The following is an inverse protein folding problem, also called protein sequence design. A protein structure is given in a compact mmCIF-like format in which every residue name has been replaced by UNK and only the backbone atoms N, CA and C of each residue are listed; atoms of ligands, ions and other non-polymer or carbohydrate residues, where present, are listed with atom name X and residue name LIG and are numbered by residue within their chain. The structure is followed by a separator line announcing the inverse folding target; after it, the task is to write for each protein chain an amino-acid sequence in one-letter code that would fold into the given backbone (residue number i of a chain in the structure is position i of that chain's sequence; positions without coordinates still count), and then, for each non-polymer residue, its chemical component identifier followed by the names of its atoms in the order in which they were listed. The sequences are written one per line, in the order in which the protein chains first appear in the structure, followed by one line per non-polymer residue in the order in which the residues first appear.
data_IF_019225774326
#
_entry.id   IF_019225774326
#
_cell.length_a   1.000
_cell.length_b   1.000
_cell.length_c   1.000
_cell.angle_alpha   90.00
_cell.angle_beta   90.00
_cell.angle_gamma   90.00
#
_symmetry.space_group_name_H-M   'P 1'
#
loop_
_entity.id
_entity.type
_entity.pdbx_description
1 polymer ?
#
# COMPACT_ATOMS: atom_id res chain seq x y z
N UNK A 1 -19.56 -34.98 31.09
CA UNK A 1 -19.03 -35.52 30.03
C UNK A 1 -19.42 -34.54 28.79
N UNK A 2 -17.46 -33.48 28.10
CA UNK A 2 -17.83 -32.80 27.80
C UNK A 2 -17.05 -33.42 26.39
N UNK A 3 -17.08 -33.67 25.53
CA UNK A 3 -16.59 -34.22 23.69
C UNK A 3 -15.89 -33.68 23.20
N UNK A 4 -14.41 -33.49 23.31
CA UNK A 4 -13.18 -32.75 22.47
C UNK A 4 -13.45 -33.10 20.81
N UNK A 5 -13.43 -31.73 19.81
CA UNK A 5 -13.22 -32.29 18.30
C UNK A 5 -11.66 -33.05 18.26
N UNK A 6 -11.95 -34.12 17.81
CA UNK A 6 -10.44 -35.18 17.40
C UNK A 6 -10.50 -33.79 15.75
N UNK A 7 -9.59 -33.45 15.95
CA UNK A 7 -9.10 -33.28 14.24
C UNK A 7 -6.91 -33.58 13.78
N UNK A 8 -7.24 -34.44 13.20
CA UNK A 8 -6.05 -35.16 12.98
C UNK A 8 -6.04 -35.12 11.85
N UNK A 9 -5.01 -34.96 10.93
CA UNK A 9 -4.80 -35.20 9.58
C UNK A 9 -3.80 -34.59 9.38
N UNK A 10 -2.55 -34.83 9.06
CA UNK A 10 -1.04 -34.57 9.27
C UNK A 10 -0.88 -33.39 7.73
N UNK A 11 0.30 -33.05 8.17
CA UNK A 11 0.84 -31.82 6.66
C UNK A 11 1.15 -33.46 5.56
N UNK A 12 2.05 -32.73 4.62
CA UNK A 12 2.79 -33.25 3.85
C UNK A 12 3.51 -31.36 3.96
N UNK A 13 4.88 -31.62 4.58
CA UNK A 13 5.50 -30.26 4.85
C UNK A 13 6.55 -29.97 3.45
N UNK A 14 5.79 -28.86 2.95
CA UNK A 14 6.68 -28.29 1.78
C UNK A 14 8.50 -27.59 2.72
N UNK A 15 8.69 -28.21 2.90
CA UNK A 15 9.85 -27.89 3.30
C UNK A 15 11.31 -28.08 2.26
N UNK A 16 12.10 -27.15 2.28
CA UNK A 16 12.57 -26.85 0.91
C UNK A 16 12.46 -26.00 0.18
N UNK A 17 13.09 -24.66 0.02
CA UNK A 17 13.42 -23.93 -1.20
C UNK A 17 13.50 -22.08 -0.53
N UNK A 18 13.37 -22.16 0.18
CA UNK A 18 13.68 -20.39 0.52
C UNK A 18 14.92 -20.14 1.07
N UNK A 19 16.44 -21.01 0.80
CA UNK A 19 17.32 -20.96 0.36
C UNK A 19 18.38 -22.28 -0.24
N UNK A 20 17.91 -21.95 -1.70
CA UNK A 20 18.58 -22.80 -2.62
C UNK A 20 18.44 -21.76 -4.19
N UNK A 21 19.17 -20.94 -4.27
CA UNK A 21 20.36 -21.01 -5.72
C UNK A 21 21.53 -19.95 -5.16
N UNK A 22 22.69 -19.96 -5.24
CA UNK A 22 23.42 -19.24 -4.96
C UNK A 22 23.54 -18.28 -6.60
N UNK A 23 22.80 -17.80 -6.58
CA UNK A 23 22.78 -16.67 -8.25
C UNK A 23 24.01 -16.18 -7.85
N UNK A 24 25.14 -16.86 -8.27
CA UNK A 24 26.12 -15.88 -9.27
C UNK A 24 26.21 -14.43 -10.28
N UNK A 25 26.70 -13.63 -9.19
CA UNK A 25 26.07 -12.18 -9.94
C UNK A 25 26.46 -12.50 -11.36
N UNK A 26 25.21 -12.49 -12.62
CA UNK A 26 25.22 -12.00 -13.81
C UNK A 26 24.92 -10.50 -14.11
N UNK A 27 25.84 -9.88 -13.90
CA UNK A 27 25.77 -8.11 -14.67
C UNK A 27 24.92 -8.27 -15.85
N UNK A 28 23.62 -8.25 -15.75
CA UNK A 28 22.36 -7.79 -16.84
C UNK A 28 22.54 -6.21 -16.93
N UNK A 29 22.96 -6.07 -18.02
CA UNK A 29 23.11 -4.42 -18.71
C UNK A 29 21.62 -3.94 -18.88
N UNK A 30 21.11 -3.22 -17.60
CA UNK A 30 20.04 -2.40 -17.98
C UNK A 30 20.11 -1.42 -19.20
N UNK A 31 18.99 -1.60 -19.94
CA UNK A 31 19.28 -0.77 -21.26
C UNK A 31 18.79 0.56 -20.70
N UNK A 32 18.64 1.95 -20.75
CA UNK A 32 18.22 2.96 -19.89
C UNK A 32 16.76 2.97 -20.98
N UNK A 33 15.70 3.39 -19.81
CA UNK A 33 14.50 3.91 -20.34
C UNK A 33 14.75 5.33 -20.55
N UNK A 34 14.49 5.44 -22.01
CA UNK A 34 14.44 7.30 -22.53
C UNK A 34 13.41 7.38 -22.44
N UNK A 35 12.78 8.44 -20.98
CA UNK A 35 11.24 9.25 -21.31
C UNK A 35 11.53 10.36 -22.26
N UNK A 36 10.55 10.54 -22.98
CA UNK A 36 10.28 11.20 -24.46
C UNK A 36 9.90 12.86 -23.55
N UNK A 37 10.24 13.57 -23.81
CA UNK A 37 10.95 15.02 -23.38
C UNK A 37 12.10 15.52 -22.84
N UNK A 38 12.74 14.87 -22.15
CA UNK A 38 13.88 15.38 -21.77
C UNK A 38 15.22 15.52 -22.18
N UNK A 39 15.56 16.97 -22.41
CA UNK A 39 16.96 17.88 -23.28
C UNK A 39 17.57 17.52 -22.08
N UNK A 40 18.34 16.56 -21.91
CA UNK A 40 19.77 16.75 -21.21
C UNK A 40 20.61 17.45 -22.20
N UNK A 41 21.05 18.83 -21.42
CA UNK A 41 21.76 19.82 -22.04
C UNK A 41 23.00 19.39 -21.33
N UNK A 42 24.15 18.72 -22.15
CA UNK A 42 25.48 17.94 -21.99
C UNK A 42 26.48 19.24 -21.50
N UNK A 43 26.08 19.68 -19.96
CA UNK A 43 26.79 19.99 -18.83
C UNK A 43 28.10 19.53 -18.68
N UNK A 44 29.47 19.82 -18.99
CA UNK A 44 30.28 19.37 -19.37
C UNK A 44 30.77 19.05 -17.47
N UNK A 45 30.41 17.82 -16.71
CA UNK A 45 30.68 17.65 -15.54
C UNK A 45 31.70 17.11 -14.92
N UNK A 46 32.36 18.14 -14.35
CA UNK A 46 33.59 17.65 -13.99
C UNK A 46 33.55 16.50 -13.05
N UNK A 47 34.31 15.32 -13.85
CA UNK A 47 34.18 13.66 -13.37
C UNK A 47 34.58 13.28 -11.95
N UNK A 48 34.19 13.72 -11.24
CA UNK A 48 34.67 13.00 -9.54
C UNK A 48 33.09 13.45 -9.08
N UNK A 49 31.97 13.26 -9.36
CA UNK A 49 30.58 13.14 -8.35
C UNK A 49 31.20 12.10 -7.52
N UNK A 50 30.97 12.69 -5.81
CA UNK A 50 30.77 11.81 -4.90
C UNK A 50 30.19 10.40 -5.30
N UNK A 51 30.50 8.98 -4.92
CA UNK A 51 29.86 7.70 -4.89
C UNK A 51 29.28 7.69 -3.23
N UNK A 52 28.16 7.41 -3.74
CA UNK A 52 26.88 7.15 -2.39
C UNK A 52 28.24 6.84 -1.61
N UNK A 53 28.85 5.73 -1.40
CA UNK A 53 29.47 5.28 -0.55
C UNK A 53 30.75 6.53 -0.09
N UNK A 54 31.24 7.59 -0.81
CA UNK A 54 32.08 8.48 0.05
C UNK A 54 31.20 9.97 0.23
N UNK A 55 29.90 9.92 0.43
CA UNK A 55 28.85 10.89 0.51
C UNK A 55 28.68 10.58 2.24
N UNK A 56 29.22 11.43 3.29
CA UNK A 56 28.84 11.62 4.70
C UNK A 56 27.63 11.75 4.80
N UNK A 57 26.76 10.57 5.16
CA UNK A 57 25.45 10.76 5.34
C UNK A 57 24.82 12.37 6.48
N UNK A 58 24.06 12.56 5.68
CA UNK A 58 23.65 14.20 6.41
C UNK A 58 23.30 13.82 7.88
N UNK A 59 24.40 14.54 8.89
CA UNK A 59 23.71 14.42 10.20
C UNK A 59 22.26 14.59 10.14
N UNK A 60 21.47 14.46 11.40
CA UNK A 60 20.42 15.33 11.28
C UNK A 60 20.43 16.84 11.84
N UNK A 61 20.09 17.56 11.56
CA UNK A 61 20.76 19.00 11.80
C UNK A 61 20.25 19.56 13.51
N UNK A 62 19.30 18.33 13.96
CA UNK A 62 18.72 18.41 15.90
C UNK A 62 18.61 17.25 16.16
N UNK A 63 19.20 17.10 17.34
CA UNK A 63 19.24 15.94 18.18
C UNK A 63 17.62 15.30 18.51
N UNK A 64 18.17 14.23 17.56
CA UNK A 64 16.58 12.88 17.86
C UNK A 64 16.00 13.24 18.94
N UNK A 65 14.83 13.71 19.37
CA UNK A 65 13.60 13.38 20.53
C UNK A 65 12.93 11.89 20.87
N UNK A 66 13.63 11.39 21.40
CA UNK A 66 13.48 9.73 21.48
C UNK A 66 11.88 9.71 21.83
N UNK A 67 11.72 10.65 23.32
CA UNK A 67 10.24 10.80 23.58
C UNK A 67 9.29 10.65 22.54
N UNK A 68 9.74 11.77 21.98
CA UNK A 68 8.80 12.38 21.05
C UNK A 68 8.12 11.02 19.70
N UNK A 69 9.79 10.44 19.34
CA UNK A 69 9.53 9.19 18.32
C UNK A 69 8.71 7.83 18.70
N UNK A 70 9.18 7.55 20.13
CA UNK A 70 8.22 6.39 20.42
C UNK A 70 6.83 6.75 20.99
N UNK A 71 6.50 8.01 21.21
CA UNK A 71 5.02 8.45 20.99
C UNK A 71 4.17 8.49 19.92
N UNK A 72 4.83 8.49 19.11
CA UNK A 72 4.06 8.48 17.28
C UNK A 72 3.41 7.09 17.67
N UNK A 73 2.01 7.19 17.08
CA UNK A 73 1.26 6.19 16.49
C UNK A 73 1.88 5.40 15.55
N UNK A 74 1.98 4.10 15.49
CA UNK A 74 2.72 2.96 14.67
C UNK A 74 2.07 3.26 12.83
N UNK A 75 3.19 3.44 11.99
CA UNK A 75 2.89 4.07 10.87
C UNK A 75 1.68 2.76 10.14
N UNK A 76 1.31 2.60 9.32
CA UNK A 76 0.27 2.34 8.23
C UNK A 76 1.19 0.36 7.74
N UNK A 77 2.37 0.40 8.26
CA UNK A 77 3.05 -0.61 7.73
C UNK A 77 2.93 -1.66 8.88
N UNK A 78 2.44 -1.54 10.01
CA UNK A 78 2.45 -1.99 11.22
C UNK A 78 0.85 -2.48 11.34
N UNK A 79 0.84 -3.99 12.16
CA UNK A 79 -0.57 -4.53 11.98
C UNK A 79 -1.56 -3.44 12.62
N UNK A 80 -0.94 -2.66 13.73
CA UNK A 80 -2.20 -1.79 14.02
C UNK A 80 -2.56 -0.35 13.14
N UNK A 81 -1.05 -0.37 12.42
CA UNK A 81 -1.85 0.44 11.09
C UNK A 81 -2.89 0.48 10.20
N UNK A 82 -2.38 -1.12 9.70
CA UNK A 82 -3.20 -1.62 8.74
C UNK A 82 -5.13 -1.50 9.73
N UNK A 83 -5.01 -1.99 10.32
CA UNK A 83 -6.31 -2.43 10.90
C UNK A 83 -7.29 -0.72 11.14
N UNK A 84 -6.31 -0.25 11.73
CA UNK A 84 -7.19 1.07 11.49
C UNK A 84 -7.47 1.88 10.44
N UNK A 85 -6.33 1.76 9.19
CA UNK A 85 -6.65 2.12 7.93
C UNK A 85 -8.46 1.54 7.39
N UNK A 86 -8.24 -0.28 7.87
CA UNK A 86 -9.42 -1.07 7.16
C UNK A 86 -10.46 -0.23 8.09
N UNK A 87 -10.53 -0.18 9.11
CA UNK A 87 -11.66 0.05 9.87
C UNK A 87 -12.04 1.58 9.33
N UNK A 88 -10.86 2.29 9.00
CA UNK A 88 -11.59 3.74 8.41
C UNK A 88 -12.62 3.89 7.38
N UNK A 89 -12.12 2.71 6.40
CA UNK A 89 -12.42 2.44 4.49
C UNK A 89 -14.08 1.64 5.03
N UNK A 90 -13.83 1.32 6.07
CA UNK A 90 -15.58 0.31 6.25
C UNK A 90 -16.43 1.17 6.79
N UNK A 91 -15.83 2.11 7.68
CA UNK A 91 -16.84 3.80 8.07
C UNK A 91 -17.61 4.37 7.03
N UNK A 92 -16.31 4.45 6.17
CA UNK A 92 -16.52 5.57 4.60
C UNK A 92 -17.82 4.66 3.93
N UNK A 93 -17.81 3.13 3.51
CA UNK A 93 -18.81 2.77 2.99
C UNK A 93 -20.12 2.61 3.53
N UNK A 94 -21.27 2.82 3.33
CA UNK A 94 -22.44 3.16 4.00
C UNK A 94 -22.65 1.68 4.06
N UNK A 95 -23.34 1.15 4.83
CA UNK A 95 -23.83 -0.28 5.02
C UNK A 95 -24.27 -0.70 3.97
N UNK A 96 -24.63 -1.76 3.58
CA UNK A 96 -25.48 -2.28 2.45
C UNK A 96 -27.20 -2.50 2.28
N UNK A 97 -27.12 -2.16 3.70
CA UNK A 97 -28.60 -1.91 4.15
C UNK A 97 -29.04 -0.30 3.54
N UNK A 98 -28.71 0.58 4.30
CA UNK A 98 -28.15 1.49 3.95
C UNK A 98 -28.20 2.27 2.64
N UNK A 99 -27.39 1.39 1.62
CA UNK A 99 -26.87 1.35 0.22
C UNK A 99 -28.10 1.10 -0.30
N UNK A 100 -28.94 -0.06 -0.26
CA UNK A 100 -30.22 -0.52 -0.65
C UNK A 100 -31.73 0.09 -0.63
N UNK A 101 -31.27 0.85 0.99
CA UNK A 101 -32.54 2.13 1.24
C UNK A 101 -32.24 3.09 0.62
N UNK A 102 -31.19 4.29 -0.05
CA UNK A 102 -30.73 5.31 -0.44
C UNK A 102 -30.86 4.50 -1.82
N UNK A 103 -30.91 3.62 -2.59
CA UNK A 103 -31.01 3.42 -4.00
C UNK A 103 -32.36 3.22 -4.35
N UNK A 104 -33.30 2.53 -3.04
CA UNK A 104 -35.10 2.35 -3.37
C UNK A 104 -35.39 3.95 -3.00
N UNK A 105 -34.99 4.80 -2.49
CA UNK A 105 -35.71 6.07 -2.56
C UNK A 105 -34.99 7.09 -3.52
N UNK A 106 -34.04 6.76 -4.62
CA UNK A 106 -33.31 7.30 -5.74
C UNK A 106 -34.40 7.06 -6.66
N UNK A 107 -34.85 5.41 -6.61
CA UNK A 107 -35.63 5.15 -7.93
C UNK A 107 -37.01 5.63 -7.85
N UNK A 108 -37.42 5.55 -6.61
CA UNK A 108 -38.98 6.53 -6.60
C UNK A 108 -39.17 8.05 -6.64
N UNK A 109 -37.67 8.45 -6.62
CA UNK A 109 -37.68 10.52 -6.75
C UNK A 109 -37.94 10.35 -7.99
N UNK A 110 -36.89 9.29 -8.97
CA UNK A 110 -37.22 9.18 -10.68
C UNK A 110 -38.12 8.92 -10.99
N UNK A 111 -38.83 8.43 -10.63
CA UNK A 111 -40.39 7.55 -11.09
C UNK A 111 -40.96 8.85 -11.08
N UNK A 112 -41.23 9.80 -10.11
CA UNK A 112 -41.51 10.64 -9.61
C UNK A 112 -41.38 11.88 -10.40
N UNK A 113 -39.90 12.01 -11.00
CA UNK A 113 -39.89 13.43 -12.01
C UNK A 113 -39.86 12.81 -12.99
N UNK A 114 -39.88 11.43 -14.00
CA UNK A 114 -40.58 11.15 -14.99
C UNK A 114 -42.14 11.03 -15.12
N UNK A 115 -42.83 10.86 -14.06
CA UNK A 115 -44.08 11.28 -14.38
C UNK A 115 -44.30 12.50 -14.36
N UNK A 116 -43.96 13.54 -13.69
CA UNK A 116 -44.12 15.30 -13.75
C UNK A 116 -43.50 15.29 -14.89
N UNK A 117 -42.42 15.65 -15.58
CA UNK A 117 -41.81 15.43 -16.67
C UNK A 117 -42.84 15.32 -17.80
N UNK A 118 -43.75 14.05 -17.86
CA UNK A 118 -44.81 13.80 -18.79
C UNK A 118 -45.90 14.46 -18.30
N UNK A 119 -46.46 15.58 -18.08
CA UNK A 119 -47.74 16.00 -17.06
C UNK A 119 -47.60 17.03 -18.16
N UNK A 120 -47.00 17.41 -19.91
CA UNK A 120 -47.52 19.10 -20.34
C UNK A 120 -48.83 18.48 -21.07
#
# INVERSE_FOLDING_TARGET
MPTAPTSVAAAPSNANHYFSEVHKTQSTATTPVSTPGFKADETEINTRRPTVLSSDFPKPSEEIDVESMLDRQPGRWTIKGQMEANQRRQQKSPSEEEAKAQRQRDFEKAKEDLRASFRI
#
